data_IF_966594565621
#
_entry.id   IF_966594565621
#
_cell.length_a   1.000
_cell.length_b   1.000
_cell.length_c   1.000
_cell.angle_alpha   90.00
_cell.angle_beta   90.00
_cell.angle_gamma   90.00
#
_symmetry.space_group_name_H-M   'P 1'
#
loop_
_entity.id
_entity.type
_entity.pdbx_description
1 polymer ?
#
# COMPACT_ATOMS: atom_id res chain seq x y z
N UNK A 1 -11.09 18.46 -5.95
CA UNK A 1 -10.45 17.17 -5.01
C UNK A 1 -10.16 18.14 -3.70
N UNK A 2 -10.53 17.81 -2.55
CA UNK A 2 -10.53 17.63 -1.37
C UNK A 2 -9.02 17.43 -0.81
N UNK A 3 -7.97 18.04 -0.21
CA UNK A 3 -6.91 17.08 0.75
C UNK A 3 -6.11 15.52 -0.31
N UNK A 4 -6.55 16.32 -1.92
CA UNK A 4 -6.20 14.60 -2.33
C UNK A 4 -7.38 13.90 -2.99
N UNK A 5 -8.41 13.91 -1.85
CA UNK A 5 -9.56 12.69 -2.28
C UNK A 5 -10.35 13.25 -3.53
N UNK A 6 -11.18 12.39 -4.53
CA UNK A 6 -11.90 12.97 -5.42
C UNK A 6 -13.07 13.17 -4.38
N UNK A 7 -13.91 14.17 -4.68
CA UNK A 7 -15.60 14.79 -4.19
C UNK A 7 -16.17 14.09 -4.81
N UNK A 8 -17.05 12.53 -4.49
CA UNK A 8 -17.97 12.15 -5.29
C UNK A 8 -18.54 11.56 -3.87
N UNK A 9 -19.95 11.90 -4.32
CA UNK A 9 -21.34 11.51 -3.41
C UNK A 9 -21.24 9.98 -3.62
N UNK A 10 -21.16 9.17 -4.21
CA UNK A 10 -21.60 7.81 -5.27
C UNK A 10 -20.02 6.94 -3.95
N UNK A 11 -20.17 5.56 -4.01
CA UNK A 11 -19.26 5.15 -3.37
C UNK A 11 -17.69 5.10 -4.52
N UNK A 12 -16.92 5.45 -4.50
CA UNK A 12 -15.54 5.72 -4.73
C UNK A 12 -15.37 4.14 -5.87
N UNK A 13 -14.95 4.75 -6.82
CA UNK A 13 -14.88 3.15 -8.13
C UNK A 13 -12.84 3.36 -8.06
N UNK A 14 -12.62 1.68 -8.81
CA UNK A 14 -11.39 1.92 -8.45
C UNK A 14 -10.71 2.94 -9.46
N UNK A 15 -11.53 3.62 -10.59
CA UNK A 15 -11.00 4.89 -11.02
C UNK A 15 -10.71 6.08 -10.42
N UNK A 16 -11.70 6.52 -9.46
CA UNK A 16 -11.55 7.36 -8.26
C UNK A 16 -10.34 7.35 -7.88
N UNK A 17 -9.80 5.95 -7.14
CA UNK A 17 -8.77 5.69 -6.64
C UNK A 17 -7.20 5.34 -7.52
N UNK A 18 -7.26 6.15 -8.55
CA UNK A 18 -6.22 5.96 -9.60
C UNK A 18 -4.90 6.69 -8.93
N UNK A 19 -5.39 7.30 -8.35
CA UNK A 19 -5.02 8.58 -8.38
C UNK A 19 -3.97 8.06 -6.06
N UNK A 20 -4.66 7.21 -5.97
CA UNK A 20 -3.36 6.48 -5.06
C UNK A 20 -2.81 5.99 -5.28
N UNK A 21 -3.05 4.50 -6.16
CA UNK A 21 -2.02 4.28 -7.19
C UNK A 21 -0.56 4.61 -7.56
N UNK A 22 -1.21 6.11 -8.27
CA UNK A 22 -0.24 6.43 -9.29
C UNK A 22 0.72 7.66 -7.88
N UNK A 23 0.20 8.25 -6.87
CA UNK A 23 1.09 8.31 -5.96
C UNK A 23 1.83 7.04 -5.11
N UNK A 24 1.46 6.03 -5.20
CA UNK A 24 2.26 5.41 -4.41
C UNK A 24 3.80 4.83 -5.43
N UNK A 25 3.06 5.01 -6.48
CA UNK A 25 3.87 4.51 -7.58
C UNK A 25 4.91 5.71 -7.92
N UNK A 26 4.98 6.94 -7.86
CA UNK A 26 5.67 7.91 -7.93
C UNK A 26 6.93 8.11 -6.26
N UNK A 27 6.19 7.70 -5.45
CA UNK A 27 6.99 7.70 -4.16
C UNK A 27 7.78 6.59 -4.52
N UNK A 28 7.73 5.60 -5.14
CA UNK A 28 8.55 4.48 -5.11
C UNK A 28 9.75 5.06 -6.22
N UNK A 29 9.10 5.67 -7.23
CA UNK A 29 10.14 6.26 -8.48
C UNK A 29 10.96 6.76 -8.12
N UNK A 30 10.54 7.99 -7.16
CA UNK A 30 11.68 8.96 -6.55
C UNK A 30 12.66 8.12 -5.51
N UNK A 31 12.59 7.15 -4.95
CA UNK A 31 13.55 5.91 -4.34
C UNK A 31 14.00 5.12 -5.29
N UNK A 32 13.59 4.68 -6.13
CA UNK A 32 14.43 3.71 -7.25
C UNK A 32 15.67 4.18 -7.40
N UNK A 33 16.10 5.85 -7.73
CA UNK A 33 17.59 5.56 -7.75
C UNK A 33 18.38 5.27 -6.69
N UNK A 34 17.97 4.96 -5.89
CA UNK A 34 18.87 5.05 -4.78
C UNK A 34 19.14 3.28 -4.57
N UNK A 35 19.88 3.12 -4.52
CA UNK A 35 20.45 1.23 -4.03
C UNK A 35 19.76 1.35 -2.84
N UNK A 36 18.73 0.73 -2.96
CA UNK A 36 17.97 0.03 -1.52
C UNK A 36 18.35 -1.23 -1.33
N UNK A 37 18.46 -1.64 -0.32
CA UNK A 37 18.48 -2.79 0.88
C UNK A 37 17.09 -3.30 1.30
N UNK A 38 17.17 -4.90 0.83
CA UNK A 38 15.93 -5.34 1.67
C UNK A 38 15.11 -4.81 2.78
N UNK A 39 16.02 -4.11 4.15
CA UNK A 39 15.58 -3.70 5.35
C UNK A 39 14.87 -2.38 4.65
N UNK A 40 16.02 -1.47 3.95
CA UNK A 40 15.74 -0.61 3.76
C UNK A 40 13.93 -0.28 3.13
N UNK A 41 13.91 -0.78 1.98
CA UNK A 41 12.59 -0.74 1.28
C UNK A 41 11.75 -1.32 2.27
N UNK A 42 11.51 -1.94 3.31
CA UNK A 42 10.60 -2.23 4.57
C UNK A 42 10.16 -1.14 5.24
N UNK A 43 10.85 -0.26 5.25
CA UNK A 43 11.26 0.91 6.08
C UNK A 43 10.69 1.80 5.73
N UNK A 44 10.81 1.86 4.12
CA UNK A 44 10.30 3.15 3.74
C UNK A 44 8.47 2.48 3.46
N UNK A 45 8.12 1.38 2.95
CA UNK A 45 6.86 1.20 3.14
C UNK A 45 6.27 0.93 4.80
N UNK A 46 6.44 0.64 5.60
CA UNK A 46 5.72 1.14 6.76
C UNK A 46 6.22 2.60 6.99
N UNK A 47 6.56 3.13 6.69
CA UNK A 47 6.77 4.46 7.17
C UNK A 47 6.45 5.68 6.30
N UNK A 48 6.21 5.11 5.22
CA UNK A 48 5.30 6.28 4.25
C UNK A 48 4.37 5.62 3.44
N UNK A 49 4.55 4.53 2.42
CA UNK A 49 3.44 4.14 1.83
C UNK A 49 1.93 3.88 2.33
N UNK A 50 2.46 3.08 3.68
CA UNK A 50 1.13 2.58 5.22
C UNK A 50 1.22 3.76 5.09
N UNK A 51 1.17 5.41 5.58
CA UNK A 51 0.64 6.01 5.59
C UNK A 51 -0.19 7.15 5.07
N UNK A 52 0.58 6.97 3.76
CA UNK A 52 -0.62 7.55 2.52
C UNK A 52 -1.81 6.44 2.22
N UNK A 53 -1.61 5.30 1.96
CA UNK A 53 -2.97 4.32 2.40
C UNK A 53 -3.66 4.27 3.06
N UNK A 54 -3.09 3.97 4.33
CA UNK A 54 -3.79 4.61 5.97
C UNK A 54 -5.09 5.71 5.67
N UNK A 55 -3.98 6.94 5.84
CA UNK A 55 -4.65 8.14 5.37
C UNK A 55 -6.48 7.98 4.72
N UNK A 56 -6.22 7.07 3.22
CA UNK A 56 -7.06 7.42 2.13
C UNK A 56 -7.92 6.79 3.15
N UNK A 57 -7.76 5.14 3.08
CA UNK A 57 -8.97 4.13 3.92
C UNK A 57 -9.65 4.78 5.35
N UNK A 58 -9.18 5.47 6.17
CA UNK A 58 -9.29 6.62 7.19
C UNK A 58 -10.64 7.63 6.70
N UNK A 59 -10.67 8.32 5.76
CA UNK A 59 -11.38 9.07 4.86
C UNK A 59 -12.42 8.52 4.32
N UNK A 60 -11.92 7.67 3.41
CA UNK A 60 -12.81 6.83 2.34
C UNK A 60 -12.96 5.21 2.31
N UNK A 61 -14.32 5.05 1.80
CA UNK A 61 -14.59 2.87 1.83
C UNK A 61 -13.67 3.02 0.26
N UNK A 62 -12.90 1.99 0.76
CA UNK A 62 -11.71 1.47 -0.40
C UNK A 62 -12.69 0.51 -1.77
N UNK A 63 -12.50 0.07 -3.02
CA UNK A 63 -12.99 -0.84 -3.70
C UNK A 63 -11.60 -2.01 -3.34
N UNK A 64 -12.06 -3.42 -2.90
CA UNK A 64 -11.49 -4.22 -3.26
C UNK A 64 -10.14 -4.13 -4.41
N UNK A 65 -10.36 -3.99 -5.44
CA UNK A 65 -9.38 -3.99 -6.02
C UNK A 65 -8.50 -2.89 -6.47
N UNK A 66 -9.33 -1.52 -5.77
CA UNK A 66 -8.01 -0.69 -5.56
C UNK A 66 -6.72 -1.08 -4.21
N UNK A 67 -7.61 -1.94 -3.11
CA UNK A 67 -6.75 -2.06 -2.41
C UNK A 67 -5.48 -3.92 -2.82
N UNK A 68 -6.08 -4.40 -3.22
CA UNK A 68 -5.36 -5.44 -4.11
C UNK A 68 -3.88 -4.67 -5.06
N UNK A 69 -4.70 -3.61 -5.53
CA UNK A 69 -3.55 -3.01 -6.65
C UNK A 69 -1.99 -1.91 -5.75
N UNK A 70 -2.89 -1.39 -4.35
CA UNK A 70 -1.98 -0.91 -3.57
C UNK A 70 -0.87 -2.00 -2.89
N UNK A 71 -1.72 -3.28 -2.07
CA UNK A 71 -0.47 -4.46 -2.15
C UNK A 71 0.53 -4.69 -2.75
N UNK A 72 -0.10 -5.29 -3.99
CA UNK A 72 0.96 -4.91 -5.05
C UNK A 72 2.31 -4.60 -5.86
N UNK A 73 1.75 -3.22 -5.80
CA UNK A 73 2.76 -2.21 -5.77
C UNK A 73 3.74 -2.56 -4.54
N UNK A 74 3.39 -2.24 -3.46
CA UNK A 74 3.98 -2.37 -2.02
C UNK A 74 4.92 -3.76 -1.93
N UNK A 75 4.07 -4.96 -2.54
CA UNK A 75 5.24 -6.02 -2.81
C UNK A 75 5.79 -6.43 -4.01
N UNK A 76 5.53 -5.68 -4.66
CA UNK A 76 6.39 -5.56 -5.73
C UNK A 76 7.90 -5.09 -5.86
N UNK A 77 7.66 -3.38 -4.95
CA UNK A 77 8.67 -2.72 -4.23
C UNK A 77 9.41 -3.26 -3.37
N UNK A 78 9.26 -4.23 -2.41
CA UNK A 78 9.78 -5.27 -1.35
C UNK A 78 10.60 -6.07 -2.37
N UNK A 79 10.63 -6.99 -2.69
CA UNK A 79 11.21 -7.83 -3.41
C UNK A 79 12.06 -7.33 -4.63
N UNK A 80 11.48 -6.60 -5.95
CA UNK A 80 12.19 -6.72 -6.65
C UNK A 80 12.75 -5.27 -6.72
N UNK A 81 12.52 -4.23 -6.06
CA UNK A 81 13.16 -2.82 -5.83
C UNK A 81 13.16 -1.88 -7.08
N UNK A 82 14.39 -2.04 -7.79
CA UNK A 82 14.65 -1.15 -8.79
C UNK A 82 15.40 -1.67 -9.95
N UNK A 83 15.34 -2.89 -9.66
CA UNK A 83 16.45 -3.93 -10.82
C UNK A 83 16.02 -5.39 -11.10
N UNK A 84 14.97 -4.82 -11.99
CA UNK A 84 15.20 -6.86 -12.25
C UNK A 84 13.54 -7.51 -11.51
N UNK A 85 12.96 -8.84 -12.32
CA UNK A 85 11.74 -9.44 -11.75
C UNK A 85 12.68 -10.64 -10.57
N UNK A 86 12.06 -9.90 -9.36
CA UNK A 86 12.86 -10.58 -8.35
C UNK A 86 11.25 -11.41 -7.72
N UNK A 87 11.17 -12.55 -8.02
CA UNK A 87 10.00 -13.00 -7.69
C UNK A 87 9.97 -12.78 -5.85
N UNK A 88 8.72 -12.55 -5.70
CA UNK A 88 8.13 -12.94 -3.83
C UNK A 88 8.79 -14.06 -3.82
N UNK A 89 9.61 -14.37 -2.51
CA UNK A 89 10.05 -15.29 -1.81
C UNK A 89 8.67 -16.08 -0.63
N UNK A 90 8.02 -15.16 -0.38
CA UNK A 90 6.86 -15.44 0.63
C UNK A 90 5.76 -14.98 0.25
N UNK A 91 4.61 -15.85 0.52
CA UNK A 91 2.98 -15.06 0.61
C UNK A 91 2.98 -13.95 1.04
N UNK A 92 2.42 -12.94 0.10
CA UNK A 92 2.09 -11.64 0.87
C UNK A 92 1.44 -11.69 1.96
N UNK A 93 0.69 -12.51 2.41
CA UNK A 93 -0.55 -12.57 3.66
C UNK A 93 0.46 -13.25 4.88
N UNK A 94 1.73 -13.98 4.73
CA UNK A 94 2.57 -14.25 5.20
C UNK A 94 3.21 -13.07 6.22
N UNK A 95 3.95 -12.27 4.97
CA UNK A 95 4.37 -11.43 5.03
C UNK A 95 4.01 -10.38 5.68
N UNK A 96 2.38 -10.12 6.07
CA UNK A 96 1.81 -8.98 6.62
C UNK A 96 1.09 -9.78 8.43
N UNK A 97 1.63 -10.42 8.37
CA UNK A 97 1.31 -11.19 10.12
C UNK A 97 1.97 -9.77 10.89
N UNK A 98 1.94 -10.18 11.89
CA UNK A 98 3.00 -9.60 13.07
C UNK A 98 4.39 -9.99 13.41
N UNK A 99 5.18 -9.24 13.53
CA UNK A 99 6.18 -9.29 14.06
C UNK A 99 6.70 -10.38 14.76
N UNK A 100 6.08 -11.09 15.76
CA UNK A 100 5.96 -11.85 16.95
C UNK A 100 5.96 -13.13 16.05
N UNK A 101 4.66 -12.87 15.05
CA UNK A 101 4.40 -14.33 14.69
C UNK A 101 5.20 -14.77 12.91
N UNK A 102 6.10 -14.33 13.43
CA UNK A 102 7.54 -14.50 12.39
C UNK A 102 6.87 -13.63 10.54
N UNK A 103 5.85 -12.26 10.78
CA UNK A 103 6.02 -11.90 9.87
C UNK A 103 6.71 -10.22 9.87
N UNK A 104 6.23 -9.48 8.90
CA UNK A 104 6.98 -8.15 8.82
C UNK A 104 6.38 -6.96 9.59
N UNK A 105 5.20 -7.08 9.94
CA UNK A 105 3.94 -6.24 10.87
C UNK A 105 4.16 -5.24 9.75
N UNK A 106 3.87 -5.95 8.85
CA UNK A 106 3.19 -4.78 7.40
C UNK A 106 1.62 -5.52 7.46
N UNK A 107 0.15 -4.62 7.94
CA UNK A 107 -0.95 -4.43 8.52
C UNK A 107 -1.77 -4.68 6.54
N UNK A 108 -2.59 -5.52 6.47
CA UNK A 108 -3.12 -6.11 5.43
C UNK A 108 -4.19 -4.53 5.10
N UNK A 109 -4.17 -4.11 3.85
CA UNK A 109 -5.13 -3.02 3.15
C UNK A 109 -6.68 -3.72 3.43
N UNK A 110 -7.00 -4.89 3.05
CA UNK A 110 -8.59 -5.45 3.42
C UNK A 110 -9.02 -4.81 4.98
N UNK A 111 -7.95 -5.84 5.74
CA UNK A 111 -8.28 -5.76 7.23
C UNK A 111 -8.20 -4.19 7.89
N UNK A 112 -7.18 -3.52 7.43
CA UNK A 112 -7.63 -1.51 7.75
C UNK A 112 -8.52 -1.16 7.23
N UNK A 113 -9.22 -1.42 6.10
CA UNK A 113 -10.92 -0.94 5.44
C UNK A 113 -11.72 -1.57 5.78
N UNK A 114 -11.89 -3.05 6.49
CA UNK A 114 -13.00 -3.26 7.20
C UNK A 114 -13.02 -2.45 8.10
N UNK A 115 -12.02 -2.33 9.20
CA UNK A 115 -11.79 -2.02 10.51
C UNK A 115 -12.55 -0.41 10.64
N UNK A 116 -12.25 0.55 9.76
CA UNK A 116 -12.24 1.86 9.30
C UNK A 116 -13.76 1.70 8.65
N UNK A 117 -14.79 0.66 8.42
CA UNK A 117 -15.68 0.85 7.94
C UNK A 117 -16.75 0.78 9.50
N UNK A 118 -15.95 0.09 10.59
CA UNK A 118 -16.51 0.08 11.78
C UNK A 118 -16.99 0.56 12.94
N UNK A 119 -15.80 2.15 12.06
CA UNK A 119 -15.91 3.59 12.63
C UNK A 119 -16.94 4.35 12.48
N UNK A 120 -18.39 3.73 12.32
CA UNK A 120 -19.44 4.50 12.38
C UNK A 120 -20.44 4.23 13.48
#
# INVERSE_FOLDING_TARGET
RYLGLPLVSRRLSAMDCKCLTLKLVDRIQSWTSKCLSYSGRLQLIQATLHGIQNFWISNAILPKATMLECEKIMRTFLWSGSAGRRRAKVPWSTVCTPKAEGGLGIRRAGDCNKAAMLRL
#
